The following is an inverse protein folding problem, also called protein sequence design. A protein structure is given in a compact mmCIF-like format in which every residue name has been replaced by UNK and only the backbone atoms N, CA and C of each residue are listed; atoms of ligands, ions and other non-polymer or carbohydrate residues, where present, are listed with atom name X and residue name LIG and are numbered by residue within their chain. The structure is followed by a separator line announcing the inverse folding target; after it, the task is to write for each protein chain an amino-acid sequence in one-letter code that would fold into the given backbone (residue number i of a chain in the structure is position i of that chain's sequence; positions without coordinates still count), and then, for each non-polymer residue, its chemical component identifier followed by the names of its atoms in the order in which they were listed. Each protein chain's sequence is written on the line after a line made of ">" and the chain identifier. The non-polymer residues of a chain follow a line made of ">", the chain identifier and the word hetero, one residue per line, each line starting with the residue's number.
data_IF_346111410229
#
_entry.id   IF_346111410229
#
_cell.length_a   1.000
_cell.length_b   1.000
_cell.length_c   1.000
_cell.angle_alpha   90.00
_cell.angle_beta   90.00
_cell.angle_gamma   90.00
#
_symmetry.space_group_name_H-M   'P 1'
#
loop_
_entity.id
_entity.type
_entity.pdbx_description
1 polymer ?
#
# COMPACT_ATOMS: atom_id res chain seq x y z
N UNK A 1 9.96 9.33 -1.26
CA UNK A 1 9.19 7.81 -1.62
C UNK A 1 8.18 7.42 -0.62
N UNK A 2 6.82 7.38 -1.39
CA UNK A 2 5.98 7.57 -0.24
C UNK A 2 5.08 6.32 0.72
N UNK A 3 5.88 4.89 -0.06
CA UNK A 3 5.80 3.91 0.74
C UNK A 3 6.70 3.60 1.49
N UNK A 4 7.76 4.68 2.27
CA UNK A 4 8.58 4.43 3.44
C UNK A 4 7.76 4.00 4.63
N UNK A 5 6.63 4.29 5.14
CA UNK A 5 6.13 4.40 5.99
C UNK A 5 4.86 3.35 6.35
N UNK A 6 4.03 3.40 5.13
CA UNK A 6 2.47 2.40 5.45
C UNK A 6 3.09 0.78 4.78
N UNK A 7 3.86 0.37 3.62
CA UNK A 7 4.53 -0.78 3.49
C UNK A 7 5.73 -1.41 4.47
N UNK A 8 6.66 -1.08 4.76
CA UNK A 8 7.51 -1.48 5.95
C UNK A 8 6.61 -1.66 7.31
N UNK A 9 5.36 -0.94 7.61
CA UNK A 9 4.62 -1.05 9.25
C UNK A 9 3.80 -2.37 8.62
N UNK A 10 3.21 -1.89 7.83
CA UNK A 10 2.32 -3.10 7.16
C UNK A 10 3.09 -4.54 7.28
N UNK A 11 4.41 -4.78 6.50
CA UNK A 11 5.31 -5.61 7.18
C UNK A 11 5.20 -5.98 8.44
N UNK A 12 5.68 -5.37 9.30
CA UNK A 12 6.13 -4.93 10.61
C UNK A 12 5.19 -5.98 10.95
N UNK A 13 3.98 -5.27 11.16
CA UNK A 13 3.00 -6.01 11.78
C UNK A 13 2.34 -7.28 11.44
N UNK A 14 2.53 -7.23 10.22
CA UNK A 14 1.92 -9.11 9.55
C UNK A 14 3.54 -9.66 9.82
N UNK A 15 4.36 -9.44 10.47
CA UNK A 15 5.51 -10.15 11.07
C UNK A 15 5.16 -10.71 12.64
N UNK A 16 4.87 -9.38 13.04
CA UNK A 16 4.13 -9.24 14.48
C UNK A 16 3.02 -10.69 14.61
N UNK A 17 2.29 -10.62 13.94
CA UNK A 17 0.79 -11.43 13.76
C UNK A 17 1.31 -13.12 13.68
N UNK A 18 2.35 -13.22 12.52
CA UNK A 18 2.51 -14.04 11.85
C UNK A 18 3.75 -15.01 13.23
N UNK A 19 3.89 -14.44 14.45
CA UNK A 19 5.07 -14.90 15.93
C UNK A 19 3.57 -15.36 16.51
N UNK A 20 2.17 -15.30 16.06
CA UNK A 20 1.48 -15.75 17.18
C UNK A 20 0.13 -16.49 16.66
N UNK A 21 0.20 -16.36 15.15
CA UNK A 21 -1.30 -17.09 14.11
C UNK A 21 -0.66 -17.84 13.69
N UNK A 22 0.86 -17.85 13.37
CA UNK A 22 1.72 -18.53 12.06
C UNK A 22 1.78 -17.76 10.42
N UNK A 23 2.36 -18.14 9.43
CA UNK A 23 2.44 -17.68 8.58
C UNK A 23 1.26 -17.56 7.17
N UNK A 24 1.06 -15.83 7.22
CA UNK A 24 -0.11 -16.14 5.99
C UNK A 24 0.54 -15.33 5.00
N UNK A 25 1.02 -16.46 3.77
CA UNK A 25 1.31 -16.18 2.46
C UNK A 25 0.47 -15.26 1.64
N UNK A 26 -0.88 -14.93 1.62
CA UNK A 26 -1.64 -14.31 1.13
C UNK A 26 -1.76 -12.20 1.49
N UNK A 27 -1.63 -12.72 2.80
CA UNK A 27 -1.33 -11.66 3.27
C UNK A 27 0.10 -10.36 3.01
N UNK A 28 0.72 -11.33 2.62
CA UNK A 28 2.46 -10.78 2.46
C UNK A 28 2.25 -10.35 0.72
N UNK A 29 1.72 -11.26 -0.24
CA UNK A 29 1.45 -10.70 -1.10
C UNK A 29 0.28 -9.22 -1.42
N UNK A 30 -0.24 -8.98 -0.43
CA UNK A 30 -1.79 -8.53 -0.96
C UNK A 30 -0.72 -6.96 -0.05
N UNK A 31 -0.05 -7.30 0.76
CA UNK A 31 0.14 -5.48 0.97
C UNK A 31 0.96 -4.75 -0.22
N UNK A 32 1.95 -5.42 -0.99
CA UNK A 32 2.77 -4.81 -2.08
C UNK A 32 1.82 -4.41 -3.35
N UNK A 33 0.92 -5.44 -3.39
CA UNK A 33 0.00 -5.22 -4.60
C UNK A 33 -1.41 -3.83 -4.33
N UNK A 34 -1.63 -3.66 -3.19
CA UNK A 34 -2.66 -2.74 -2.41
C UNK A 34 -1.77 -1.15 -2.31
N UNK A 35 -0.68 -1.22 -1.50
CA UNK A 35 0.12 -0.28 -1.30
C UNK A 35 0.91 0.20 -2.74
N UNK A 36 1.18 -0.69 -3.50
CA UNK A 36 1.91 -0.01 -5.01
C UNK A 36 0.37 0.62 -6.00
N UNK A 37 -0.37 -0.55 -5.84
CA UNK A 37 -1.33 -0.33 -7.19
C UNK A 37 -2.10 1.04 -6.79
N UNK A 38 -3.39 0.65 -5.34
CA UNK A 38 -3.84 1.71 -5.04
C UNK A 38 -3.27 3.06 -5.36
N UNK A 39 -2.35 3.15 -4.42
CA UNK A 39 -1.62 4.64 -4.58
C UNK A 39 -1.56 4.70 -5.84
N UNK A 40 -0.87 4.32 -6.51
CA UNK A 40 -0.87 4.69 -7.93
C UNK A 40 -1.91 5.34 -8.95
N UNK A 41 -2.98 4.07 -8.44
CA UNK A 41 -4.47 4.90 -9.22
C UNK A 41 -4.85 6.01 -8.97
N UNK A 42 -5.13 6.03 -7.56
CA UNK A 42 -5.64 7.58 -6.93
C UNK A 42 -4.34 8.58 -6.93
N UNK A 43 -3.63 8.30 -6.98
CA UNK A 43 -2.37 9.21 -7.38
C UNK A 43 -2.93 9.71 -9.20
N UNK A 44 -3.31 9.15 -10.08
CA UNK A 44 -3.09 8.98 -11.35
C UNK A 44 -4.59 9.94 -11.48
N UNK A 45 -6.02 9.51 -10.62
CA UNK A 45 -6.81 10.19 -10.52
C UNK A 45 -6.80 11.55 -9.90
N UNK A 46 -6.31 11.60 -9.01
CA UNK A 46 -5.89 13.18 -8.05
C UNK A 46 -5.42 13.93 -9.31
N UNK A 47 -4.24 13.95 -9.78
CA UNK A 47 -3.81 14.41 -11.11
C UNK A 47 -4.69 14.55 -11.92
N UNK A 48 -5.19 13.26 -12.64
CA UNK A 48 -6.46 14.27 -13.56
C UNK A 48 -7.33 15.28 -13.31
N UNK A 49 -8.09 15.35 -12.15
CA UNK A 49 -9.17 16.14 -11.79
C UNK A 49 -8.39 17.51 -11.08
N UNK A 50 -7.05 17.75 -10.91
CA UNK A 50 -6.28 18.96 -10.68
C UNK A 50 -6.21 19.09 -11.62
N UNK A 51 -6.08 18.44 -12.78
CA UNK A 51 -5.19 19.09 -14.08
C UNK A 51 -6.77 19.73 -15.18
N UNK A 52 -8.05 18.89 -14.70
CA UNK A 52 -9.35 19.47 -15.31
C UNK A 52 -10.19 20.33 -14.56
N UNK A 53 -9.58 20.99 -13.31
CA UNK A 53 -10.54 22.06 -12.47
C UNK A 53 -9.19 23.11 -12.73
N UNK A 54 -7.79 23.22 -13.02
CA UNK A 54 -6.71 24.54 -12.86
C UNK A 54 -6.29 24.69 -14.42
N UNK A 55 -6.56 23.37 -15.16
CA UNK A 55 -5.97 23.80 -16.71
C UNK A 55 -7.31 24.45 -17.41
#
# INVERSE_FOLDING_TARGET
>A
GSAMGATPTAMANMAAVTKEHGPSPVAFAVIPIVGAFIIQVSNAFVINIILVIIG
#
